data_IF_086353017552
#
_entry.id   IF_086353017552
#
_cell.length_a   1.000
_cell.length_b   1.000
_cell.length_c   1.000
_cell.angle_alpha   90.00
_cell.angle_beta   90.00
_cell.angle_gamma   90.00
#
_symmetry.space_group_name_H-M   'P 1'
#
loop_
_entity.id
_entity.type
_entity.pdbx_description
1 polymer ?
#
# COMPACT_ATOMS: atom_id res chain seq x y z
N UNK A 1 49.68 11.94 -25.03
CA UNK A 1 49.45 10.62 -25.21
C UNK A 1 48.85 10.14 -26.70
N UNK A 2 49.03 9.63 -27.27
CA UNK A 2 49.02 9.84 -28.79
C UNK A 2 48.24 7.97 -28.84
N UNK A 3 46.74 8.58 -29.60
CA UNK A 3 45.72 7.64 -29.70
C UNK A 3 46.04 7.09 -31.17
N UNK A 4 46.61 5.36 -30.70
CA UNK A 4 46.87 4.70 -31.89
C UNK A 4 45.56 3.85 -32.73
N UNK A 5 45.56 4.83 -34.06
CA UNK A 5 44.67 4.74 -34.89
C UNK A 5 44.10 3.01 -34.58
N UNK A 6 42.76 2.71 -34.27
CA UNK A 6 41.96 1.53 -33.77
C UNK A 6 41.83 1.31 -35.43
N UNK A 7 42.07 -0.09 -35.58
CA UNK A 7 41.92 -1.06 -36.56
C UNK A 7 40.72 -0.86 -37.07
N UNK A 8 40.31 -0.34 -38.17
CA UNK A 8 38.40 -0.69 -38.28
C UNK A 8 37.81 -2.18 -38.13
N UNK A 9 38.19 -2.69 -38.64
CA UNK A 9 38.12 -4.06 -38.55
C UNK A 9 38.23 -4.61 -37.08
N UNK A 10 38.89 -3.87 -35.96
CA UNK A 10 38.65 -4.42 -34.64
C UNK A 10 37.73 -3.50 -33.77
N UNK A 11 36.93 -2.40 -34.36
CA UNK A 11 35.79 -1.85 -34.08
C UNK A 11 34.51 -2.35 -34.44
N UNK A 12 34.74 -3.18 -35.78
CA UNK A 12 33.69 -4.10 -36.33
C UNK A 12 33.27 -5.27 -35.54
N UNK A 13 34.36 -5.76 -35.14
CA UNK A 13 34.48 -7.03 -34.74
C UNK A 13 33.93 -7.11 -32.78
N UNK A 14 34.27 -6.06 -32.69
CA UNK A 14 34.10 -5.64 -31.05
C UNK A 14 32.83 -4.87 -30.69
N UNK A 15 32.03 -3.98 -32.15
CA UNK A 15 30.52 -4.05 -32.03
C UNK A 15 29.70 -5.42 -32.74
N UNK A 16 29.94 -5.96 -33.12
CA UNK A 16 29.75 -7.64 -33.38
C UNK A 16 29.32 -8.39 -32.58
N UNK A 17 30.27 -8.90 -31.74
CA UNK A 17 30.31 -9.15 -30.19
C UNK A 17 29.01 -8.20 -29.18
N UNK A 18 29.19 -7.40 -29.45
CA UNK A 18 28.00 -6.42 -28.26
C UNK A 18 26.78 -6.81 -28.44
N UNK A 19 26.93 -6.72 -30.01
CA UNK A 19 25.35 -7.08 -30.40
C UNK A 19 25.07 -9.07 -30.03
N UNK A 20 25.62 -9.06 -29.99
CA UNK A 20 25.67 -11.01 -29.82
C UNK A 20 25.71 -11.17 -28.43
N UNK A 21 26.16 -10.48 -27.59
CA UNK A 21 25.92 -10.88 -25.96
C UNK A 21 25.19 -9.77 -25.23
N UNK A 22 24.04 -9.25 -26.20
CA UNK A 22 22.78 -8.25 -26.16
C UNK A 22 21.55 -9.46 -25.49
N UNK A 23 22.20 -9.74 -24.15
CA UNK A 23 20.81 -10.91 -23.64
C UNK A 23 19.18 -9.88 -23.82
N UNK A 24 18.49 -10.04 -24.46
CA UNK A 24 17.41 -10.10 -24.12
C UNK A 24 17.17 -10.75 -22.74
N UNK A 25 17.09 -9.76 -21.86
CA UNK A 25 15.61 -10.88 -20.72
C UNK A 25 14.96 -11.32 -20.82
N UNK A 26 14.68 -11.78 -22.01
CA UNK A 26 13.04 -12.49 -21.93
C UNK A 26 12.79 -13.76 -21.00
N UNK A 27 12.49 -13.33 -19.55
CA UNK A 27 11.69 -13.88 -18.97
C UNK A 27 10.85 -15.31 -19.11
N UNK A 28 10.60 -15.19 -20.42
CA UNK A 28 9.89 -16.29 -20.79
C UNK A 28 8.26 -16.15 -20.21
N UNK A 29 7.60 -17.21 -20.81
CA UNK A 29 5.90 -17.27 -20.38
C UNK A 29 6.52 -17.65 -18.59
N UNK A 30 4.87 -16.96 -18.03
CA UNK A 30 5.06 -17.32 -16.45
C UNK A 30 5.03 -19.47 -16.41
N UNK A 31 5.74 -19.70 -15.77
CA UNK A 31 5.16 -21.19 -15.58
C UNK A 31 4.06 -21.72 -15.15
N UNK A 32 3.67 -22.54 -15.86
CA UNK A 32 1.91 -23.23 -15.30
C UNK A 32 1.68 -23.54 -14.33
N UNK A 33 2.94 -24.37 -13.20
CA UNK A 33 2.74 -24.03 -11.79
C UNK A 33 2.88 -23.31 -10.94
N UNK A 34 2.76 -21.81 -11.52
CA UNK A 34 2.58 -20.57 -10.62
C UNK A 34 1.58 -19.92 -11.29
N UNK A 35 0.58 -20.32 -10.07
CA UNK A 35 -0.89 -19.34 -10.19
C UNK A 35 -0.70 -17.99 -9.90
N UNK A 36 -1.01 -17.55 -10.78
CA UNK A 36 -1.47 -15.83 -11.11
C UNK A 36 -3.07 -15.85 -10.37
N UNK A 37 -2.87 -14.55 -9.25
CA UNK A 37 -4.39 -14.40 -8.37
C UNK A 37 -4.58 -13.05 -8.41
N UNK A 38 -6.03 -13.07 -9.31
CA UNK A 38 -5.92 -11.19 -9.48
C UNK A 38 -6.85 -10.67 -8.07
N UNK A 39 -6.20 -10.27 -7.78
CA UNK A 39 -6.09 -9.22 -6.22
C UNK A 39 -6.97 -8.19 -6.57
N UNK A 40 -8.05 -7.76 -6.27
CA UNK A 40 -9.14 -6.42 -6.18
C UNK A 40 -8.15 -5.18 -5.65
N UNK A 41 -7.79 -4.23 -6.49
CA UNK A 41 -7.12 -2.86 -5.52
C UNK A 41 -7.99 -2.45 -4.80
N UNK A 42 -8.08 -2.05 -3.78
CA UNK A 42 -8.44 -1.44 -2.78
C UNK A 42 -7.98 -0.24 -2.03
N UNK A 43 -8.54 1.27 -2.34
CA UNK A 43 -7.59 1.97 -2.12
C UNK A 43 -8.45 2.60 -0.91
N UNK A 44 -7.68 3.44 0.54
CA UNK A 44 -7.95 4.46 1.23
C UNK A 44 -7.28 5.34 1.34
N UNK A 45 -8.12 6.56 1.11
CA UNK A 45 -8.14 7.77 1.48
C UNK A 45 -9.05 8.56 2.41
N UNK A 46 -8.13 9.90 2.58
CA UNK A 46 -9.10 10.98 3.47
C UNK A 46 -10.03 11.53 2.59
N UNK A 47 -11.09 11.14 3.58
CA UNK A 47 -12.60 11.80 2.80
C UNK A 47 -12.55 13.41 2.60
N UNK A 48 -12.95 13.52 1.57
CA UNK A 48 -12.71 15.00 1.00
C UNK A 48 -13.46 16.38 2.01
N UNK A 49 -13.19 17.38 2.86
CA UNK A 49 -14.24 18.58 3.07
C UNK A 49 -14.62 18.55 4.90
N UNK A 50 -13.06 18.80 5.75
CA UNK A 50 -13.37 18.78 6.83
C UNK A 50 -13.04 17.91 7.69
N UNK A 51 -12.36 16.62 7.03
CA UNK A 51 -11.82 16.04 7.72
C UNK A 51 -10.37 16.60 8.28
N UNK A 52 -9.99 15.76 9.47
CA UNK A 52 -8.68 16.25 10.44
C UNK A 52 -7.88 15.14 9.85
N UNK A 53 -6.43 15.83 9.11
CA UNK A 53 -5.36 15.08 8.93
C UNK A 53 -4.28 14.26 9.81
N UNK A 54 -4.30 14.89 10.70
CA UNK A 54 -3.90 14.79 12.09
C UNK A 54 -4.17 15.06 13.29
N UNK A 55 -3.47 14.74 14.14
CA UNK A 55 -4.56 14.60 15.44
C UNK A 55 -3.54 15.23 16.94
N UNK A 56 -4.10 17.06 17.00
CA UNK A 56 -3.60 17.35 18.00
C UNK A 56 -3.57 17.20 19.17
N UNK A 57 -2.05 17.28 19.73
CA UNK A 57 -1.59 17.03 21.03
C UNK A 57 -2.07 17.53 22.16
N UNK A 58 -2.76 18.78 22.10
CA UNK A 58 -3.14 19.22 22.95
C UNK A 58 -4.62 19.50 23.07
N UNK A 59 -5.32 18.94 22.15
CA UNK A 59 -6.51 18.75 22.10
C UNK A 59 -7.26 17.31 21.27
N UNK A 60 -6.99 16.12 21.34
CA UNK A 60 -6.76 14.56 20.83
C UNK A 60 -8.62 14.52 21.20
N UNK A 61 -9.15 15.05 22.12
CA UNK A 61 -10.62 14.74 21.90
C UNK A 61 -11.66 15.24 20.77
N UNK A 62 -10.95 16.03 20.23
CA UNK A 62 -11.62 17.39 19.24
C UNK A 62 -11.55 16.24 17.53
N UNK A 63 -10.55 15.38 17.65
CA UNK A 63 -10.08 14.42 16.42
C UNK A 63 -11.26 13.81 15.81
N UNK A 64 -11.60 14.15 14.71
CA UNK A 64 -12.49 13.31 13.72
C UNK A 64 -11.89 13.15 12.01
N UNK A 65 -11.80 12.12 12.14
CA UNK A 65 -10.63 11.73 10.61
C UNK A 65 -11.70 10.64 10.00
N UNK A 66 -12.13 11.04 8.80
CA UNK A 66 -13.25 10.57 7.68
C UNK A 66 -12.17 9.60 6.91
N UNK A 67 -12.38 8.34 6.91
CA UNK A 67 -11.57 7.63 6.18
C UNK A 67 -12.88 7.10 4.90
N UNK A 68 -12.13 6.86 3.56
CA UNK A 68 -12.84 6.55 2.46
C UNK A 68 -12.11 5.32 1.99
N UNK A 69 -12.66 4.16 2.22
CA UNK A 69 -12.09 2.12 1.75
C UNK A 69 -12.83 2.38 0.19
N UNK A 70 -12.22 2.46 -0.97
CA UNK A 70 -12.55 1.77 -2.39
C UNK A 70 -12.52 1.09 -3.05
N UNK A 71 -13.23 0.56 -3.89
CA UNK A 71 -12.11 -0.09 -5.21
C UNK A 71 -11.47 0.99 -6.10
N UNK A 72 -10.33 0.64 -6.42
CA UNK A 72 -9.84 1.49 -7.08
C UNK A 72 -10.31 1.17 -8.99
N UNK A 73 -10.43 0.42 -8.88
CA UNK A 73 -11.11 0.22 -10.41
C UNK A 73 -12.44 -0.12 -10.35
N UNK A 74 -13.55 0.04 -10.02
CA UNK A 74 -14.73 -0.20 -10.17
C UNK A 74 -15.68 -1.07 -10.93
N UNK A 75 -14.77 -1.08 -11.82
CA UNK A 75 -15.28 -2.59 -12.81
C UNK A 75 -14.83 -3.11 -12.85
N UNK A 76 -14.02 -4.35 -11.95
CA UNK A 76 -13.47 -5.03 -11.80
C UNK A 76 -14.06 -6.32 -10.68
N UNK A 77 -13.90 -6.89 -10.32
CA UNK A 77 -14.63 -7.98 -9.49
C UNK A 77 -14.22 -7.86 -7.79
N UNK A 78 -15.34 -7.11 -7.04
CA UNK A 78 -14.73 -6.70 -5.92
C UNK A 78 -14.32 -8.21 -4.81
N UNK A 79 -13.73 -7.54 -3.71
CA UNK A 79 -13.34 -9.07 -2.62
C UNK A 79 -14.64 -9.11 -1.96
N UNK A 80 -14.58 -9.84 -1.85
CA UNK A 80 -15.30 -11.02 -0.89
C UNK A 80 -16.08 -10.16 -0.28
N UNK A 81 -15.06 -9.38 0.82
CA UNK A 81 -14.88 -8.56 2.07
C UNK A 81 -13.62 -7.75 2.31
N UNK A 82 -13.92 -6.51 2.91
CA UNK A 82 -12.36 -6.38 3.31
C UNK A 82 -12.21 -5.79 4.69
N UNK A 83 -11.25 -5.83 5.96
CA UNK A 83 -11.28 -5.52 7.12
C UNK A 83 -10.61 -4.61 7.27
N UNK A 84 -11.01 -3.52 7.68
CA UNK A 84 -10.23 -2.34 8.32
C UNK A 84 -9.65 -2.48 9.53
N UNK A 85 -8.05 -2.16 9.24
CA UNK A 85 -7.47 -2.60 10.13
C UNK A 85 -6.79 -1.33 10.64
N UNK A 86 -6.43 -0.48 11.65
CA UNK A 86 -5.06 -0.12 12.28
C UNK A 86 -3.82 -0.32 12.90
N UNK A 87 -2.64 0.26 12.18
CA UNK A 87 -1.53 -0.03 12.66
C UNK A 87 -0.51 1.03 13.51
N UNK A 88 -0.49 0.74 14.60
CA UNK A 88 0.08 2.03 15.37
C UNK A 88 1.99 2.11 14.90
N UNK A 89 2.28 3.56 14.73
CA UNK A 89 3.79 3.50 14.86
C UNK A 89 5.17 2.56 14.22
N UNK A 90 4.03 1.82 13.39
CA UNK A 90 4.60 1.45 12.09
C UNK A 90 5.01 0.02 12.07
N UNK A 91 4.45 -0.48 13.64
CA UNK A 91 5.04 -2.09 14.09
C UNK A 91 4.18 -2.56 13.80
N UNK A 92 4.01 -3.66 12.68
CA UNK A 92 3.53 -4.97 12.43
C UNK A 92 2.59 -6.01 13.35
N UNK A 93 3.71 -5.50 14.54
CA UNK A 93 2.97 -6.38 15.98
C UNK A 93 2.21 -5.53 16.51
N UNK A 94 1.69 -4.07 16.02
CA UNK A 94 0.78 -3.41 16.68
C UNK A 94 -0.65 -2.60 15.49
N UNK A 95 -0.67 -4.02 15.16
CA UNK A 95 -1.93 -4.03 14.12
C UNK A 95 -3.38 -4.51 14.87
N UNK A 96 -4.39 -3.66 15.29
CA UNK A 96 -5.51 -4.16 15.16
C UNK A 96 -6.64 -3.63 14.31
N UNK A 97 -7.89 -4.84 14.99
CA UNK A 97 -8.66 -4.60 13.36
C UNK A 97 -9.88 -3.59 14.58
N UNK A 98 -10.12 -2.74 13.50
CA UNK A 98 -11.16 -1.20 13.49
C UNK A 98 -12.28 -2.24 12.98
N UNK A 99 -12.66 -2.39 11.84
CA UNK A 99 -14.40 -2.91 11.17
C UNK A 99 -13.95 -3.89 10.76
N UNK A 100 -14.64 -5.27 10.99
CA UNK A 100 -14.69 -6.40 10.50
C UNK A 100 -15.94 -6.25 9.63
N UNK A 101 -15.88 -7.36 8.05
CA UNK A 101 -16.91 -7.84 7.13
C UNK A 101 -17.32 -6.85 6.59
N UNK A 102 -16.27 -6.11 5.96
CA UNK A 102 -17.61 -4.53 5.16
C UNK A 102 -17.67 -5.21 3.90
N UNK A 103 -18.83 -5.59 3.73
CA UNK A 103 -19.12 -6.51 1.89
C UNK A 103 -19.27 -5.20 0.57
N UNK A 104 -19.53 -4.00 1.33
CA UNK A 104 -20.48 -2.77 0.16
C UNK A 104 -19.00 -2.33 0.40
N UNK A 105 -18.51 -1.61 -1.03
CA UNK A 105 -17.45 -1.19 -1.01
C UNK A 105 -18.04 0.26 -2.31
N UNK A 106 -18.40 1.38 -2.06
CA UNK A 106 -17.01 2.08 -1.74
C UNK A 106 -17.44 2.12 0.30
N UNK A 107 -16.87 2.22 1.51
CA UNK A 107 -17.69 2.87 2.61
C UNK A 107 -16.57 3.90 3.28
N UNK A 108 -17.62 4.57 4.05
CA UNK A 108 -16.54 5.77 4.64
C UNK A 108 -16.69 5.23 6.40
N UNK A 109 -16.07 5.66 6.94
CA UNK A 109 -15.77 5.71 8.46
C UNK A 109 -15.26 6.93 9.35
N UNK A 110 -15.62 7.22 9.91
CA UNK A 110 -15.26 8.42 11.21
C UNK A 110 -14.12 7.78 12.53
N UNK A 111 -13.14 7.75 12.25
CA UNK A 111 -12.23 7.48 13.33
C UNK A 111 -11.92 8.73 14.67
N UNK A 112 -12.41 7.80 15.91
CA UNK A 112 -11.77 9.28 16.71
C UNK A 112 -11.14 9.26 17.46
N UNK A 113 -10.39 10.13 18.45
CA UNK A 113 -9.36 9.30 19.44
C UNK A 113 -9.70 8.89 20.73
N UNK A 114 -10.98 8.54 20.92
CA UNK A 114 -11.74 7.28 21.70
C UNK A 114 -11.58 6.27 21.34
N UNK A 115 -12.04 6.13 20.03
CA UNK A 115 -11.71 5.00 19.21
C UNK A 115 -10.44 4.29 19.22
N UNK A 116 -9.48 5.17 19.08
CA UNK A 116 -7.83 4.78 18.55
C UNK A 116 -7.80 4.70 20.02
N UNK A 117 -8.10 5.24 21.59
CA UNK A 117 -7.64 4.68 22.57
C UNK A 117 -7.76 3.66 22.98
N UNK A 118 -9.06 3.12 22.81
CA UNK A 118 -9.87 1.62 23.04
C UNK A 118 -9.51 0.83 22.47
N UNK A 119 -8.75 0.87 21.29
CA UNK A 119 -8.39 -0.37 20.12
C UNK A 119 -6.89 -0.78 20.78
N UNK A 120 -6.32 0.58 21.23
CA UNK A 120 -4.43 0.55 21.86
C UNK A 120 -4.97 0.33 23.02
N UNK A 121 -5.91 0.52 23.74
CA UNK A 121 -5.63 0.03 25.67
C UNK A 121 -4.35 1.34 25.86
N UNK A 122 -4.13 2.16 25.47
CA UNK A 122 -3.21 3.44 25.40
C UNK A 122 -3.87 4.74 25.40
N UNK A 123 -3.49 5.66 26.19
CA UNK A 123 -3.65 7.55 25.67
C UNK A 123 -2.33 7.40 24.08
N UNK A 124 -2.90 8.26 23.82
CA UNK A 124 -2.84 9.15 22.47
C UNK A 124 -1.13 9.81 22.57
N UNK A 125 -0.12 9.29 22.45
CA UNK A 125 1.47 10.56 22.71
C UNK A 125 1.55 11.16 21.85
N UNK A 126 2.47 12.51 21.73
CA UNK A 126 2.99 12.79 20.87
C UNK A 126 3.57 12.22 19.85
N UNK A 127 3.97 12.39 18.49
CA UNK A 127 4.78 11.82 17.84
C UNK A 127 3.40 9.93 17.36
N UNK A 128 2.98 9.37 18.02
CA UNK A 128 2.28 8.52 17.70
C UNK A 128 1.84 8.32 15.97
N UNK A 129 1.76 7.48 15.46
CA UNK A 129 1.32 7.66 13.97
C UNK A 129 0.41 6.33 13.93
N UNK A 130 -0.75 6.91 13.52
CA UNK A 130 -2.02 5.67 13.06
C UNK A 130 -2.41 5.40 11.58
N UNK A 131 -1.74 4.11 11.08
CA UNK A 131 -2.16 3.77 9.75
C UNK A 131 -3.08 3.22 9.45
N UNK A 132 -4.05 3.36 8.36
CA UNK A 132 -5.23 2.75 8.44
C UNK A 132 -5.49 1.96 7.06
N UNK A 133 -5.93 0.75 6.75
CA UNK A 133 -5.36 0.12 5.77
C UNK A 133 -6.85 -1.24 5.66
N UNK A 134 -7.36 -1.84 4.62
CA UNK A 134 -7.95 -2.82 4.52
C UNK A 134 -7.25 -3.95 4.07
N UNK A 135 -7.52 -4.84 5.03
CA UNK A 135 -7.11 -6.30 4.90
C UNK A 135 -7.79 -6.90 3.51
N UNK A 136 -7.48 -7.71 2.68
CA UNK A 136 -8.53 -7.70 1.11
C UNK A 136 -8.41 -9.21 1.51
N UNK A 137 -9.86 -9.86 1.02
CA UNK A 137 -10.64 -11.17 1.32
C UNK A 137 -11.07 -11.82 -0.56
N UNK A 138 -10.32 -13.00 -0.43
CA UNK A 138 -10.58 -13.11 -2.32
C UNK A 138 -10.70 -15.14 -1.72
N UNK A 139 -11.92 -15.37 -1.98
CA UNK A 139 -12.23 -16.52 -1.63
C UNK A 139 -11.58 -16.80 0.31
N UNK A 140 -10.81 -17.76 -0.19
CA UNK A 140 -10.65 -18.29 1.98
C UNK A 140 -9.48 -17.31 2.27
N UNK A 141 -8.44 -16.72 0.70
CA UNK A 141 -7.41 -16.27 1.40
C UNK A 141 -7.20 -14.89 1.77
N UNK A 142 -6.55 -14.43 2.66
CA UNK A 142 -6.35 -12.72 3.56
C UNK A 142 -5.07 -12.17 2.62
N UNK A 143 -5.31 -11.66 2.55
CA UNK A 143 -4.14 -10.23 2.06
C UNK A 143 -3.88 -9.10 3.15
N UNK A 144 -3.54 -9.16 4.06
CA UNK A 144 -3.24 -8.73 5.13
C UNK A 144 -2.37 -7.13 4.46
N UNK A 145 -3.35 -6.21 5.27
CA UNK A 145 -2.60 -4.84 4.54
C UNK A 145 -1.18 -4.25 5.36
N UNK A 146 -0.65 -4.77 6.90
CA UNK A 146 0.13 -4.79 7.50
C UNK A 146 0.90 -6.36 8.34
N UNK A 147 1.51 -6.89 7.19
CA UNK A 147 1.62 -8.65 7.72
C UNK A 147 2.79 -8.42 8.48
N UNK A 148 2.81 -9.23 9.43
CA UNK A 148 4.18 -9.50 10.87
C UNK A 148 5.32 -9.82 9.43
N UNK A 149 5.37 -10.55 8.74
CA UNK A 149 6.42 -11.36 7.93
C UNK A 149 5.82 -10.84 6.48
N UNK A 150 6.68 -10.34 5.53
CA UNK A 150 6.78 -10.17 4.00
C UNK A 150 5.96 -8.78 3.49
N UNK A 151 5.30 -8.71 2.95
CA UNK A 151 4.79 -7.34 2.01
C UNK A 151 3.57 -7.38 1.95
N UNK A 152 2.81 -6.29 2.42
CA UNK A 152 1.26 -6.36 3.17
C UNK A 152 0.66 -5.44 1.71
N UNK A 153 -0.65 -5.66 1.50
CA UNK A 153 -1.27 -4.82 0.50
C UNK A 153 -1.49 -3.55 0.79
N UNK A 154 -1.08 -2.78 2.22
CA UNK A 154 -0.76 -1.48 2.30
C UNK A 154 0.82 -0.92 1.85
N UNK A 155 2.02 -1.82 1.55
CA UNK A 155 3.12 -1.04 1.29
C UNK A 155 3.08 -0.44 -0.19
N UNK A 156 2.15 -0.67 -1.04
CA UNK A 156 1.71 0.39 -2.23
C UNK A 156 3.17 0.44 -3.11
N UNK A 157 2.86 1.34 -3.88
CA UNK A 157 3.49 1.32 -5.14
C UNK A 157 3.83 2.75 -4.98
N UNK A 158 5.33 3.15 -5.71
CA UNK A 158 5.61 4.41 -5.30
C UNK A 158 5.20 5.16 -6.83
N UNK A 159 4.42 6.52 -6.25
CA UNK A 159 3.69 7.16 -7.15
C UNK A 159 2.59 6.76 -7.51
N UNK A 160 1.56 5.99 -7.35
CA UNK A 160 0.30 5.72 -7.15
C UNK A 160 -0.89 7.02 -6.68
N UNK A 161 -0.29 7.56 -5.82
CA UNK A 161 -0.84 8.84 -5.02
C UNK A 161 -1.62 9.62 -5.90
N UNK A 162 -0.51 9.62 -6.79
CA UNK A 162 -0.72 10.96 -8.10
C UNK A 162 -2.49 10.86 -8.86
N UNK A 163 -2.98 9.44 -8.57
CA UNK A 163 -3.40 9.23 -9.77
C UNK A 163 -4.99 8.72 -8.86
N UNK A 164 -4.67 8.96 -7.47
CA UNK A 164 -5.32 8.67 -6.32
C UNK A 164 -5.55 7.57 -5.52
N UNK A 165 -4.85 6.50 -6.01
CA UNK A 165 -4.54 5.36 -5.46
C UNK A 165 -4.03 5.62 -3.92
N UNK A 166 -4.09 5.38 -2.35
CA UNK A 166 -4.51 5.70 -1.32
C UNK A 166 -3.91 4.23 -0.61
N UNK A 167 -2.83 3.73 -0.40
CA UNK A 167 -2.64 2.82 0.14
C UNK A 167 -2.73 2.00 1.92
N UNK A 168 -2.39 3.68 2.18
CA UNK A 168 -3.28 3.95 3.40
C UNK A 168 -3.35 5.36 4.23
N UNK A 169 -4.20 5.39 4.99
CA UNK A 169 -4.11 6.47 5.32
C UNK A 169 -3.23 6.69 6.65
N UNK A 170 -2.35 7.51 7.08
CA UNK A 170 -1.95 8.05 8.05
C UNK A 170 -2.33 9.12 8.76
N UNK A 171 -3.09 9.32 10.11
CA UNK A 171 -2.39 10.10 11.00
C UNK A 171 -1.59 10.09 11.87
N UNK A 172 -1.24 11.44 12.05
CA UNK A 172 0.18 11.75 12.61
C UNK A 172 -0.05 12.77 14.02
N UNK A 173 -0.45 12.40 15.40
CA UNK A 173 -0.01 13.29 16.77
C UNK A 173 1.19 14.48 16.39
N UNK A 174 1.10 15.53 16.86
CA UNK A 174 1.62 16.69 16.52
C UNK A 174 1.21 17.66 17.62
#
# INVERSE_FOLDING_TARGET
MKLRKINMFTAVAVAAVMMLTGCSKDDGAIPKNIGIEDVPAITTNLEKGGTADSIAFNNPTAFQGKIKVAMFFPDKKAPAKVDVVIRKNGAAANVRLYKADVTALPASFTLTAAEITTLFGAAIALKDTYDVAPDIYVGDKKYQAFPLIGLGSGQGITGMSTIGYGEFVRFTVK
#
